data_IF_856307044567
#
_entry.id   IF_856307044567
#
_cell.length_a   1.000
_cell.length_b   1.000
_cell.length_c   1.000
_cell.angle_alpha   90.00
_cell.angle_beta   90.00
_cell.angle_gamma   90.00
#
_symmetry.space_group_name_H-M   'P 1'
#
loop_
_entity.id
_entity.type
_entity.pdbx_description
1 polymer ?
#
# COMPACT_ATOMS: atom_id res chain seq x y z
N UNK A 1 1.01 -7.40 19.05
CA UNK A 1 1.70 -6.73 18.18
C UNK A 1 2.45 -5.55 18.69
N UNK A 2 3.95 -5.01 18.12
CA UNK A 2 4.52 -4.03 18.87
C UNK A 2 4.14 -3.11 18.11
N UNK A 3 4.03 -1.58 19.07
CA UNK A 3 3.76 -0.37 18.26
C UNK A 3 5.03 0.35 18.26
N UNK A 4 5.57 1.53 17.29
CA UNK A 4 6.89 1.64 17.10
C UNK A 4 6.33 3.28 17.31
N UNK A 5 6.97 3.94 18.02
CA UNK A 5 6.42 5.23 18.07
C UNK A 5 7.76 6.19 17.03
N UNK A 6 7.40 6.93 16.46
CA UNK A 6 8.08 7.84 15.35
C UNK A 6 7.43 9.73 15.68
N UNK A 7 8.44 10.00 16.69
CA UNK A 7 8.12 11.62 16.61
C UNK A 7 8.90 12.61 15.90
N UNK A 8 8.42 13.13 15.07
CA UNK A 8 9.46 14.29 14.26
C UNK A 8 8.57 15.41 14.72
N UNK A 9 9.20 16.15 15.89
CA UNK A 9 8.90 17.72 16.21
C UNK A 9 7.29 18.24 17.19
N UNK A 10 6.12 18.80 16.27
CA UNK A 10 4.93 19.55 16.60
C UNK A 10 3.82 18.59 16.75
N UNK A 11 4.10 17.66 15.37
CA UNK A 11 3.18 17.13 15.00
C UNK A 11 3.21 15.30 15.15
N UNK A 12 1.71 14.85 15.53
CA UNK A 12 1.51 13.85 15.88
C UNK A 12 1.27 13.20 15.03
N UNK A 13 2.36 11.90 14.44
CA UNK A 13 1.40 11.39 12.93
C UNK A 13 0.49 9.79 13.64
N UNK A 14 -0.51 9.73 13.50
CA UNK A 14 -1.12 8.46 14.00
C UNK A 14 -0.54 7.63 13.17
N UNK A 15 -0.08 6.88 13.83
CA UNK A 15 0.79 4.79 13.60
C UNK A 15 -0.69 4.51 12.84
N UNK A 16 0.00 4.38 11.12
CA UNK A 16 -0.71 3.89 10.06
C UNK A 16 -0.02 1.83 10.59
N UNK A 17 -0.63 0.91 11.10
CA UNK A 17 -0.84 -0.25 10.82
C UNK A 17 -1.05 -0.17 9.73
N UNK A 18 -0.13 -1.58 9.07
CA UNK A 18 -0.57 -2.39 7.71
C UNK A 18 -2.05 -3.03 7.72
N UNK A 19 -2.54 -3.52 8.82
CA UNK A 19 -4.37 -3.00 8.30
C UNK A 19 -5.21 -1.69 8.32
N UNK A 20 -4.46 -0.70 8.95
CA UNK A 20 -4.93 0.55 8.68
C UNK A 20 -4.96 0.80 6.79
N UNK A 21 -3.85 0.75 6.36
CA UNK A 21 -3.62 0.71 4.70
C UNK A 21 -4.47 -0.34 4.17
N UNK A 22 -4.87 -1.55 4.65
CA UNK A 22 -5.74 -2.59 4.23
C UNK A 22 -6.80 -1.90 3.93
N UNK A 23 -7.44 -1.46 5.20
CA UNK A 23 -8.98 -1.39 5.57
C UNK A 23 -9.17 0.45 4.96
N UNK A 24 -8.02 1.19 5.13
CA UNK A 24 -8.23 2.56 4.36
C UNK A 24 -8.25 3.58 5.23
N UNK A 25 -8.74 2.48 6.47
CA UNK A 25 -9.01 3.38 7.71
C UNK A 25 -7.81 4.83 8.54
N UNK A 26 -7.65 5.48 7.71
CA UNK A 26 -6.94 6.62 8.44
C UNK A 26 -7.25 7.77 8.72
N UNK A 27 -7.42 7.93 10.12
CA UNK A 27 -8.00 9.20 10.56
C UNK A 27 -7.83 10.14 10.34
N UNK A 28 -8.24 11.16 9.98
CA UNK A 28 -8.04 12.70 9.73
C UNK A 28 -9.06 13.31 11.22
N UNK A 29 -8.12 14.08 11.83
CA UNK A 29 -8.66 15.53 12.54
C UNK A 29 -8.77 16.11 11.67
N UNK A 30 -9.65 16.73 11.18
CA UNK A 30 -9.83 17.87 10.29
C UNK A 30 -9.22 18.29 9.31
N UNK A 31 -10.09 18.69 7.85
CA UNK A 31 -9.74 19.96 6.98
C UNK A 31 -9.59 18.61 5.84
N UNK A 32 -10.25 18.13 4.59
CA UNK A 32 -10.58 17.35 3.63
C UNK A 32 -9.33 16.42 3.53
N UNK A 33 -9.78 15.85 2.56
CA UNK A 33 -8.86 14.38 2.28
C UNK A 33 -7.53 14.47 1.76
N UNK A 34 -7.07 15.49 2.65
CA UNK A 34 -5.66 15.35 2.28
C UNK A 34 -4.61 14.26 2.53
N UNK A 35 -3.94 13.59 1.58
CA UNK A 35 -3.60 12.10 1.73
C UNK A 35 -2.21 12.43 2.81
N UNK A 36 -1.80 12.12 3.91
CA UNK A 36 -0.37 12.06 4.61
C UNK A 36 0.74 11.28 3.99
N UNK A 37 1.47 12.35 3.71
CA UNK A 37 3.07 11.88 3.68
C UNK A 37 3.41 10.11 3.97
N UNK A 38 3.08 9.76 4.74
CA UNK A 38 3.01 8.33 5.23
C UNK A 38 2.10 7.48 4.59
N UNK A 39 0.87 7.84 4.15
CA UNK A 39 -0.16 7.02 4.15
C UNK A 39 0.18 6.69 2.27
N UNK A 40 0.42 7.99 1.87
CA UNK A 40 0.96 7.99 0.39
C UNK A 40 2.43 6.70 0.45
N UNK A 41 2.94 6.93 0.97
CA UNK A 41 3.96 6.21 1.37
C UNK A 41 3.81 4.70 0.83
N UNK A 42 2.77 4.44 2.39
CA UNK A 42 2.48 3.25 2.44
C UNK A 42 1.68 2.32 1.70
N UNK A 43 0.63 3.25 0.97
CA UNK A 43 0.29 2.45 -0.35
C UNK A 43 0.91 2.27 -1.53
N UNK A 44 1.72 3.48 -1.60
CA UNK A 44 3.28 3.07 -2.86
C UNK A 44 3.53 1.91 -2.30
N UNK A 45 3.92 1.70 -1.38
CA UNK A 45 4.63 -0.20 -0.46
C UNK A 45 3.45 -1.34 -0.75
N UNK A 46 2.33 -1.17 -0.65
CA UNK A 46 1.83 -1.96 -0.67
C UNK A 46 1.12 -2.34 -1.92
N UNK A 47 0.58 -1.41 -2.59
CA UNK A 47 0.82 -1.80 -4.11
C UNK A 47 1.72 -2.14 -5.14
N UNK A 48 2.87 -2.00 -4.20
CA UNK A 48 4.18 -2.86 -5.03
C UNK A 48 5.20 -2.12 -5.50
N UNK A 49 4.89 -0.46 -5.95
CA UNK A 49 5.43 0.36 -7.02
C UNK A 49 6.66 0.84 -6.32
N UNK A 50 7.93 1.37 -7.19
CA UNK A 50 8.63 1.91 -6.79
C UNK A 50 8.12 3.27 -7.30
N UNK A 51 9.37 4.06 -6.65
CA UNK A 51 9.11 5.59 -6.83
C UNK A 51 9.26 6.17 -7.97
N UNK A 52 10.31 5.66 -8.57
CA UNK A 52 10.45 5.69 -10.50
C UNK A 52 9.08 5.18 -10.96
N UNK A 53 8.71 3.83 -10.66
CA UNK A 53 7.51 3.45 -11.58
C UNK A 53 6.02 4.47 -11.36
N UNK A 54 5.91 4.83 -10.05
CA UNK A 54 5.13 5.92 -10.19
C UNK A 54 5.09 7.10 -10.66
N UNK A 55 6.55 7.94 -10.25
CA UNK A 55 6.63 9.14 -11.28
C UNK A 55 6.39 8.34 -13.16
N UNK A 56 7.01 7.54 -13.66
CA UNK A 56 6.52 7.81 -14.85
C UNK A 56 5.18 7.36 -15.33
N UNK A 57 3.96 6.68 -14.24
CA UNK A 57 2.86 6.66 -14.49
C UNK A 57 1.81 7.96 -14.37
N UNK A 58 2.48 8.98 -13.40
CA UNK A 58 1.66 9.92 -13.30
C UNK A 58 2.38 11.02 -13.46
N UNK A 59 3.40 11.00 -14.40
CA UNK A 59 4.21 11.89 -15.29
C UNK A 59 4.78 13.11 -14.76
N UNK A 60 5.42 12.35 -13.08
CA UNK A 60 6.11 13.74 -12.65
C UNK A 60 7.74 12.71 -12.34
N UNK A 61 8.71 13.56 -11.75
CA UNK A 61 9.88 12.87 -11.62
C UNK A 61 9.92 12.17 -10.03
N UNK A 62 10.72 11.04 -10.45
CA UNK A 62 10.38 10.41 -8.99
C UNK A 62 11.19 11.32 -7.61
N UNK A 63 12.15 12.36 -7.61
CA UNK A 63 12.18 13.70 -6.98
C UNK A 63 11.07 13.65 -6.32
N UNK A 64 10.09 14.18 -7.28
CA UNK A 64 8.86 15.04 -6.69
C UNK A 64 7.69 14.11 -5.95
N UNK A 65 8.24 12.39 -6.31
CA UNK A 65 7.54 11.79 -5.51
C UNK A 65 8.33 11.20 -4.25
N UNK A 66 9.46 11.36 -3.73
CA UNK A 66 9.79 11.47 -2.80
C UNK A 66 10.29 12.75 -2.20
N UNK A 67 9.37 13.72 -2.16
CA UNK A 67 9.50 15.27 -2.12
C UNK A 67 7.79 14.95 -1.53
N UNK A 68 6.94 14.45 -1.92
CA UNK A 68 5.72 14.02 -1.55
C UNK A 68 5.62 12.79 -0.05
N UNK A 69 6.37 12.08 -0.17
CA UNK A 69 6.30 11.16 0.66
C UNK A 69 6.73 11.68 1.47
N UNK A 70 8.35 12.35 1.79
CA UNK A 70 9.01 12.73 3.28
C UNK A 70 8.07 14.08 3.44
N UNK A 71 7.09 14.41 3.38
CA UNK A 71 6.66 15.49 3.35
C UNK A 71 6.96 17.45 3.23
N UNK A 72 8.35 17.04 2.80
CA UNK A 72 8.98 18.31 1.94
C UNK A 72 7.88 19.12 1.39
N UNK A 73 6.80 18.53 0.58
CA UNK A 73 5.70 19.15 -0.43
C UNK A 73 4.91 18.32 0.31
N UNK A 74 3.21 18.82 0.06
CA UNK A 74 2.17 18.04 0.13
C UNK A 74 1.74 17.41 -0.91
N UNK A 75 0.84 16.09 -0.89
CA UNK A 75 0.96 15.26 -1.43
C UNK A 75 -0.64 15.97 -2.55
N UNK A 76 -0.19 15.92 -3.65
CA UNK A 76 -1.55 16.80 -4.38
C UNK A 76 -2.63 15.94 -4.34
N UNK A 77 -3.91 16.41 -4.40
CA UNK A 77 -5.14 15.51 -4.72
C UNK A 77 -5.47 14.87 -5.61
N UNK A 78 -4.87 15.02 -7.07
CA UNK A 78 -4.60 14.08 -8.32
C UNK A 78 -3.78 13.15 -8.00
N UNK A 79 -3.00 13.57 -7.10
CA UNK A 79 -2.09 11.99 -6.71
C UNK A 79 -2.79 11.64 -5.40
N UNK A 80 -3.41 11.32 -4.99
CA UNK A 80 -3.96 11.09 -3.67
C UNK A 80 -5.40 10.16 -4.33
N UNK A 81 -6.22 10.52 -5.43
CA UNK A 81 -7.06 9.87 -5.56
C UNK A 81 -6.64 8.59 -7.16
N UNK A 82 -5.05 8.97 -7.95
CA UNK A 82 -4.38 8.34 -8.36
C UNK A 82 -3.93 6.87 -7.18
N UNK A 83 -3.56 7.25 -6.23
CA UNK A 83 -3.55 6.24 -5.35
C UNK A 83 -4.54 5.19 -4.88
N UNK A 84 -5.33 6.17 -4.36
CA UNK A 84 -6.88 5.47 -4.20
C UNK A 84 -7.24 4.36 -5.08
N UNK A 85 -7.14 5.03 -6.31
CA UNK A 85 -7.55 3.99 -7.39
C UNK A 85 -7.05 2.42 -7.24
N UNK A 86 -4.98 2.74 -7.03
CA UNK A 86 -4.50 1.14 -6.70
C UNK A 86 -4.59 0.75 -6.10
N UNK A 87 -5.46 1.23 -4.68
CA UNK A 87 -5.50 0.60 -3.18
C UNK A 87 -6.65 -0.04 -3.22
N UNK A 88 -7.74 0.67 -4.34
CA UNK A 88 -8.75 -0.25 -4.71
C UNK A 88 -8.75 -1.23 -5.05
N UNK A 89 -8.25 -1.20 -6.50
CA UNK A 89 -7.69 -2.64 -7.01
C UNK A 89 -6.99 -3.83 -6.04
N UNK A 90 -6.18 -2.92 -5.66
CA UNK A 90 -5.58 -4.40 -4.76
C UNK A 90 -6.03 -4.87 -3.56
N UNK A 91 -7.29 -4.05 -2.98
CA UNK A 91 -8.48 -4.75 -1.88
C UNK A 91 -9.42 -5.67 -2.44
N UNK A 92 -9.46 -5.65 -3.77
CA UNK A 92 -10.47 -6.50 -4.75
C UNK A 92 -9.54 -7.60 -4.99
N UNK A 93 -8.38 -7.59 -5.33
CA UNK A 93 -7.55 -8.70 -5.48
C UNK A 93 -7.63 -9.58 -4.02
N UNK A 94 -7.25 -8.87 -2.96
CA UNK A 94 -7.51 -9.49 -1.80
C UNK A 94 -8.61 -10.22 -1.20
N UNK A 95 -9.44 -9.50 -1.27
CA UNK A 95 -11.00 -10.09 -1.39
C UNK A 95 -11.19 -10.80 -2.15
N UNK A 96 -11.05 -11.60 -3.32
CA UNK A 96 -11.21 -12.40 -3.93
C UNK A 96 -9.96 -13.18 -3.59
N UNK A 97 -8.78 -13.11 -3.49
CA UNK A 97 -7.54 -13.67 -3.03
C UNK A 97 -8.38 -14.63 -1.37
N UNK A 98 -8.13 -13.74 -0.10
CA UNK A 98 -9.17 -14.18 1.10
C UNK A 98 -10.54 -15.14 0.67
N UNK A 99 -11.63 -15.44 -0.49
CA UNK A 99 -12.63 -16.24 -0.90
C UNK A 99 -12.00 -17.42 -1.33
N UNK A 100 -10.91 -17.14 -2.05
CA UNK A 100 -10.29 -18.90 -2.51
C UNK A 100 -9.81 -19.53 -1.72
N UNK A 101 -8.81 -18.73 -1.02
CA UNK A 101 -8.53 -19.54 1.03
C UNK A 101 -9.40 -19.96 1.36
N UNK A 102 -10.32 -19.09 1.91
CA UNK A 102 -11.26 -20.12 2.91
C UNK A 102 -12.12 -21.39 1.76
N UNK A 103 -12.00 -21.34 0.34
CA UNK A 103 -12.63 -22.44 -0.11
C UNK A 103 -11.16 -23.51 -0.65
N UNK A 104 -10.41 -23.69 0.04
CA UNK A 104 -9.21 -24.54 -0.24
C UNK A 104 -7.95 -24.19 -1.12
N UNK A 105 -8.64 -23.17 -1.93
CA UNK A 105 -7.60 -22.95 -3.58
C UNK A 105 -6.07 -22.31 -2.92
N UNK A 106 -5.07 -22.65 -3.64
CA UNK A 106 -3.92 -22.15 -3.54
C UNK A 106 -3.53 -20.94 -4.22
N UNK A 107 -3.04 -19.63 -3.58
CA UNK A 107 -3.35 -18.75 -4.67
C UNK A 107 -1.54 -18.56 -5.17
N UNK A 108 -1.29 -18.52 -6.48
CA UNK A 108 -0.67 -18.46 -7.39
C UNK A 108 -0.11 -17.14 -7.58
N UNK A 109 1.08 -17.04 -7.74
CA UNK A 109 1.63 -15.42 -7.55
C UNK A 109 3.19 -15.36 -8.13
N UNK A 110 3.50 -14.25 -8.94
CA UNK A 110 4.57 -14.06 -9.67
C UNK A 110 5.52 -13.06 -8.37
N UNK A 111 7.00 -13.85 -8.10
CA UNK A 111 7.87 -12.86 -6.85
C UNK A 111 7.67 -11.54 -7.33
N UNK A 112 8.58 -11.36 -9.00
CA UNK A 112 9.11 -9.77 -9.30
C UNK A 112 7.45 -8.89 -9.28
N UNK A 113 6.31 -9.80 -9.83
CA UNK A 113 5.51 -8.99 -10.37
C UNK A 113 4.57 -7.96 -9.29
N UNK A 114 4.64 -6.80 -9.55
CA UNK A 114 4.27 -5.29 -8.64
C UNK A 114 2.64 -6.07 -7.68
N UNK A 115 3.41 -5.52 -6.07
CA UNK A 115 2.06 -5.67 -5.45
C UNK A 115 1.49 -7.35 -5.23
N UNK A 116 2.55 -8.42 -5.46
CA UNK A 116 2.16 -9.95 -5.48
C UNK A 116 2.98 -9.98 -3.64
N UNK A 117 4.29 -9.40 -3.96
CA UNK A 117 3.97 -9.44 -2.29
C UNK A 117 3.84 -9.13 -1.26
N UNK A 118 2.97 -8.05 -1.39
CA UNK A 118 2.43 -7.04 -0.48
C UNK A 118 0.53 -7.67 -0.48
N UNK A 119 0.20 -8.35 -1.45
CA UNK A 119 -1.06 -9.22 -1.42
C UNK A 119 -0.66 -10.33 -0.83
N UNK A 120 0.17 -11.20 -0.55
CA UNK A 120 0.87 -12.33 -0.05
C UNK A 120 1.00 -11.87 1.39
N UNK A 121 1.39 -10.75 1.58
CA UNK A 121 1.62 -10.62 3.14
C UNK A 121 0.16 -10.10 3.70
N UNK A 122 -0.87 -9.61 2.63
CA UNK A 122 -2.13 -9.12 3.32
C UNK A 122 -2.66 -10.64 3.57
N UNK A 123 -2.81 -11.51 2.92
CA UNK A 123 -3.45 -12.58 2.53
C UNK A 123 -3.40 -13.04 3.81
N UNK A 124 -1.62 -13.52 4.18
CA UNK A 124 -1.35 -14.00 5.51
C UNK A 124 -1.46 -13.39 6.73
N UNK A 125 -1.23 -12.17 6.62
CA UNK A 125 -2.07 -11.47 7.99
C UNK A 125 -3.49 -11.79 8.10
N UNK A 126 -4.23 -11.44 7.50
CA UNK A 126 -5.87 -12.10 7.65
C UNK A 126 -6.44 -13.91 7.58
N UNK A 127 -5.38 -14.81 6.91
CA UNK A 127 -5.74 -15.59 7.26
C UNK A 127 -4.01 -16.44 6.77
N UNK A 128 -3.54 -16.87 8.27
CA UNK A 128 -1.90 -17.33 8.14
C UNK A 128 -2.21 -18.69 7.67
N UNK A 129 -3.14 -19.39 7.70
CA UNK A 129 -3.19 -20.67 6.87
C UNK A 129 -3.26 -21.18 5.38
N UNK A 130 -3.31 -19.70 4.71
CA UNK A 130 -3.18 -19.43 3.37
C UNK A 130 -2.45 -20.11 2.72
N UNK A 131 -2.75 -20.96 1.87
CA UNK A 131 -1.67 -21.88 0.81
C UNK A 131 -1.12 -20.79 -0.37
N UNK A 132 -0.09 -20.42 -0.58
CA UNK A 132 0.53 -19.75 -1.86
C UNK A 132 1.75 -19.98 -2.45
N UNK A 133 1.75 -20.47 -3.48
CA UNK A 133 2.85 -20.96 -4.51
C UNK A 133 3.63 -19.87 -5.73
N UNK A 134 5.07 -19.87 -5.49
CA UNK A 134 5.00 -18.45 -5.99
C UNK A 134 5.73 -19.04 -7.46
N UNK A 135 4.99 -18.79 -8.98
CA UNK A 135 5.69 -19.19 -10.30
C UNK A 135 7.31 -18.36 -10.43
N UNK A 136 8.01 -19.47 -11.22
CA UNK A 136 9.11 -19.01 -11.42
C UNK A 136 8.63 -17.69 -12.83
N UNK A 137 9.56 -16.91 -12.42
CA UNK A 137 9.77 -15.36 -13.44
C UNK A 137 10.31 -16.41 -14.26
N UNK A 138 9.97 -17.27 -15.33
CA UNK A 138 11.32 -17.49 -16.27
C UNK A 138 11.82 -16.12 -16.99
N UNK A 139 12.90 -16.00 -17.09
CA UNK A 139 13.76 -14.81 -17.36
C UNK A 139 13.30 -13.90 -18.46
#
# INVERSE_FOLDING_TARGET
MARFHAQAGKKHYLLVTFADLCQGQAVSDDQGPAMSPAIFAGWRHLVGRTTAQLGREMGVTEQTIRNWETGKYPVPHAAAVFMEGHVVRFRSQLQSAIAGADAGQTLRLRRKAPGHIGLAAALLNVRPSAAITWESSDD
#
